data_IF_532407075709
#
_entry.id   IF_532407075709
#
_cell.length_a   1.000
_cell.length_b   1.000
_cell.length_c   1.000
_cell.angle_alpha   90.00
_cell.angle_beta   90.00
_cell.angle_gamma   90.00
#
_symmetry.space_group_name_H-M   'P 1'
#
loop_
_entity.id
_entity.type
_entity.pdbx_description
1 polymer ?
#
# COMPACT_ATOMS: atom_id res chain seq x y z
N UNK A 1 4.02 -30.40 32.86
CA UNK A 1 3.63 -30.01 31.43
C UNK A 1 3.77 -28.83 30.88
N UNK A 2 4.35 -28.21 30.47
CA UNK A 2 4.70 -26.55 29.83
C UNK A 2 3.26 -25.84 29.19
N UNK A 3 2.67 -25.48 29.45
CA UNK A 3 1.44 -24.73 28.89
C UNK A 3 2.31 -23.42 28.12
N UNK A 4 1.91 -23.81 26.43
CA UNK A 4 2.07 -22.82 25.85
C UNK A 4 1.22 -21.36 25.64
N UNK A 5 1.31 -20.56 25.88
CA UNK A 5 0.23 -19.27 25.58
C UNK A 5 0.09 -19.01 24.33
N UNK A 6 -0.58 -18.73 23.56
CA UNK A 6 -0.53 -18.40 21.94
C UNK A 6 -0.34 -16.68 22.66
N UNK A 7 0.46 -16.27 21.40
CA UNK A 7 1.14 -14.72 21.13
C UNK A 7 0.25 -14.37 20.19
N UNK A 8 -0.87 -13.75 20.28
CA UNK A 8 -1.52 -12.83 18.96
C UNK A 8 -0.12 -12.06 18.32
N UNK A 9 0.44 -12.74 17.32
CA UNK A 9 1.03 -12.27 16.51
C UNK A 9 0.36 -11.68 15.20
N UNK A 10 0.30 -10.25 15.26
CA UNK A 10 -0.48 -9.60 14.13
C UNK A 10 0.80 -8.84 13.45
N UNK A 11 1.04 -9.30 12.26
CA UNK A 11 1.77 -8.55 11.39
C UNK A 11 1.44 -7.04 10.93
N UNK A 12 1.71 -6.01 12.18
CA UNK A 12 0.95 -4.84 11.58
C UNK A 12 2.28 -4.14 10.63
N UNK A 13 2.42 -4.39 9.49
CA UNK A 13 3.31 -4.06 8.80
C UNK A 13 2.32 -2.49 8.25
N UNK A 14 2.35 -1.61 8.82
CA UNK A 14 1.70 -0.68 8.16
C UNK A 14 2.44 0.09 6.66
N UNK A 15 1.70 -0.56 6.16
CA UNK A 15 1.71 -0.36 4.09
C UNK A 15 1.53 0.91 3.98
N UNK A 16 1.89 2.35 4.45
CA UNK A 16 1.81 3.44 4.39
C UNK A 16 2.81 4.15 3.18
N UNK A 17 2.67 5.17 2.90
CA UNK A 17 3.96 6.03 2.12
C UNK A 17 4.33 5.88 2.91
N UNK A 18 4.99 6.59 4.18
CA UNK A 18 5.80 6.99 5.33
C UNK A 18 6.44 5.70 5.29
N UNK A 19 6.10 4.42 5.64
CA UNK A 19 6.69 3.06 5.88
C UNK A 19 7.71 2.29 4.42
N UNK A 20 7.33 3.24 3.22
CA UNK A 20 7.84 2.78 2.29
C UNK A 20 9.35 3.22 1.79
N UNK A 21 10.38 2.88 1.70
CA UNK A 21 11.85 3.39 1.20
C UNK A 21 11.75 3.82 -0.32
N UNK A 22 11.79 5.15 -0.27
CA UNK A 22 11.17 5.74 -1.93
C UNK A 22 12.31 6.08 -2.56
N UNK A 23 14.04 5.86 -2.09
CA UNK A 23 15.05 5.49 -3.09
C UNK A 23 15.06 6.94 -4.00
N UNK A 24 15.15 5.82 -5.69
CA UNK A 24 14.76 7.15 -6.86
C UNK A 24 14.03 7.02 -7.01
N UNK A 25 12.64 6.68 -6.42
CA UNK A 25 11.67 6.80 -7.27
C UNK A 25 10.21 7.61 -6.08
N UNK A 26 11.44 8.78 -5.96
CA UNK A 26 10.44 10.01 -5.45
C UNK A 26 9.26 10.64 -6.57
N UNK A 27 9.55 10.40 -7.37
CA UNK A 27 7.91 10.98 -8.42
C UNK A 27 6.91 9.84 -8.29
N UNK A 28 7.60 8.46 -8.61
CA UNK A 28 6.29 7.73 -8.26
C UNK A 28 5.65 7.84 -7.13
N UNK A 29 6.01 7.94 -5.84
CA UNK A 29 5.23 8.30 -4.33
C UNK A 29 4.34 9.88 -4.63
N UNK A 30 5.31 10.56 -5.79
CA UNK A 30 4.15 11.80 -5.35
C UNK A 30 3.28 11.45 -6.42
N UNK A 31 3.33 11.14 -7.72
CA UNK A 31 1.98 10.78 -8.25
C UNK A 31 0.88 9.71 -7.75
N UNK A 32 1.35 8.90 -6.98
CA UNK A 32 0.30 7.86 -6.29
C UNK A 32 -0.41 8.48 -5.39
N UNK A 33 0.56 9.46 -4.55
CA UNK A 33 -0.05 10.37 -3.68
C UNK A 33 -1.56 11.28 -3.99
N UNK A 34 -0.85 11.82 -5.54
CA UNK A 34 -1.93 12.82 -6.21
C UNK A 34 -3.00 11.79 -6.74
N UNK A 35 -2.29 10.38 -7.46
CA UNK A 35 -3.36 9.86 -7.86
C UNK A 35 -4.71 9.42 -6.50
N UNK A 36 -4.50 9.69 -5.79
CA UNK A 36 -4.94 8.93 -4.17
C UNK A 36 -6.22 10.32 -3.67
N UNK A 37 -5.57 11.63 -4.03
CA UNK A 37 -6.49 12.83 -3.60
C UNK A 37 -7.75 12.94 -4.41
N UNK A 38 -8.75 14.08 -4.28
CA UNK A 38 -10.09 14.19 -4.74
C UNK A 38 -9.27 14.76 -6.17
N UNK A 39 -8.41 15.07 -6.62
CA UNK A 39 -8.44 15.38 -7.96
C UNK A 39 -7.15 15.01 -8.81
N UNK A 40 -6.88 13.41 -8.39
CA UNK A 40 -5.77 12.46 -8.89
C UNK A 40 -6.06 11.97 -10.06
N UNK A 41 -5.18 11.83 -10.98
CA UNK A 41 -5.20 11.08 -12.43
C UNK A 41 -6.43 10.17 -12.40
N UNK A 42 -6.24 10.25 -13.98
CA UNK A 42 -7.41 8.83 -13.67
C UNK A 42 -7.37 6.95 -13.88
N UNK A 43 -5.89 7.05 -13.78
CA UNK A 43 -5.35 5.73 -14.33
C UNK A 43 -3.32 5.54 -13.85
N UNK A 44 -3.21 4.49 -13.56
CA UNK A 44 -1.83 4.74 -13.48
C UNK A 44 -1.35 3.23 -13.41
N UNK A 45 -0.40 2.66 -14.47
CA UNK A 45 0.24 1.57 -14.65
C UNK A 45 1.69 1.53 -13.54
N UNK A 46 1.79 0.99 -12.97
CA UNK A 46 3.10 0.41 -11.92
C UNK A 46 3.54 -0.79 -12.12
N UNK A 47 4.77 -0.99 -12.56
CA UNK A 47 5.49 -2.07 -13.42
C UNK A 47 7.04 -1.96 -12.89
N UNK A 48 7.32 -3.15 -12.13
CA UNK A 48 8.87 -3.70 -11.63
C UNK A 48 8.91 -4.95 -11.29
N UNK A 49 10.45 -5.61 -10.66
CA UNK A 49 10.59 -6.66 -10.60
C UNK A 49 10.05 -7.26 -9.57
N UNK A 50 10.53 -8.02 -9.13
CA UNK A 50 9.53 -8.72 -7.84
C UNK A 50 10.14 -8.73 -6.69
N UNK A 51 9.26 -8.07 -5.78
CA UNK A 51 9.93 -7.29 -4.46
C UNK A 51 10.34 -5.49 -4.47
N UNK A 52 9.93 -5.12 -5.52
CA UNK A 52 10.23 -3.93 -5.99
C UNK A 52 9.03 -2.74 -5.03
N UNK A 53 8.06 -3.62 -4.33
CA UNK A 53 7.20 -2.84 -3.42
C UNK A 53 6.02 -2.30 -4.10
N UNK A 54 5.68 -2.73 -5.20
CA UNK A 54 4.09 -2.95 -6.04
C UNK A 54 2.86 -2.74 -4.92
N UNK A 55 2.90 -3.42 -4.44
CA UNK A 55 2.00 -3.94 -3.19
C UNK A 55 2.04 -3.16 -2.22
N UNK A 56 3.16 -3.00 -1.87
CA UNK A 56 2.85 -1.88 -0.53
C UNK A 56 2.61 -0.46 -1.25
N UNK A 57 2.87 0.06 -2.36
CA UNK A 57 2.25 1.21 -2.98
C UNK A 57 1.06 1.51 -2.87
N UNK A 58 0.39 0.15 -3.76
CA UNK A 58 -0.79 -0.06 -4.07
C UNK A 58 -1.73 -0.20 -2.46
N UNK A 59 -1.40 -0.80 -1.55
CA UNK A 59 -1.94 -0.64 -0.07
C UNK A 59 -2.19 0.42 0.33
N UNK A 60 -0.26 1.34 0.25
CA UNK A 60 -0.21 2.85 0.38
C UNK A 60 -1.00 3.60 -0.14
N UNK A 61 -2.07 3.66 -1.11
CA UNK A 61 -2.52 4.27 -1.91
C UNK A 61 -4.28 4.38 -1.10
N UNK A 62 -4.24 2.98 -0.91
CA UNK A 62 -5.87 2.94 -0.17
C UNK A 62 -6.00 3.19 1.25
N UNK A 63 -4.86 3.06 2.03
CA UNK A 63 -4.49 3.56 3.15
C UNK A 63 -4.82 5.07 2.88
N UNK A 64 -4.10 5.82 2.26
CA UNK A 64 -3.81 7.23 2.17
C UNK A 64 -5.59 7.57 1.68
N UNK A 65 -6.16 6.81 1.00
CA UNK A 65 -7.28 7.20 0.32
C UNK A 65 -8.30 7.06 1.35
N UNK A 66 -8.59 6.24 2.15
CA UNK A 66 -9.41 6.07 3.04
C UNK A 66 -9.31 7.02 4.37
N UNK A 67 -7.74 7.75 4.59
CA UNK A 67 -8.05 8.60 5.72
C UNK A 67 -8.31 9.76 4.85
N UNK A 68 -8.67 9.72 3.93
CA UNK A 68 -9.41 11.44 3.57
C UNK A 68 -10.76 11.02 2.67
N UNK A 69 -11.25 9.79 3.99
CA UNK A 69 -12.59 8.99 3.43
C UNK A 69 -13.07 9.10 2.49
N UNK A 70 -12.36 8.64 1.36
CA UNK A 70 -12.71 7.77 0.17
C UNK A 70 -13.06 6.77 0.63
N UNK A 71 -14.19 6.36 -0.64
CA UNK A 71 -14.26 4.96 -0.86
C UNK A 71 -13.21 4.34 -1.67
N UNK A 72 -12.28 3.35 -1.47
CA UNK A 72 -11.21 2.40 -1.97
C UNK A 72 -11.56 1.01 -1.89
N UNK A 73 -11.02 0.35 -2.81
CA UNK A 73 -11.19 -1.07 -2.92
C UNK A 73 -9.54 -1.72 -3.63
N UNK A 74 -9.35 -2.57 -2.99
CA UNK A 74 -7.96 -3.31 -3.44
C UNK A 74 -8.46 -4.67 -4.18
N UNK A 75 -8.25 -5.04 -5.29
CA UNK A 75 -8.38 -6.22 -6.29
C UNK A 75 -7.07 -6.98 -6.20
N UNK A 76 -7.16 -7.90 -5.41
CA UNK A 76 -5.83 -8.76 -5.62
C UNK A 76 -6.05 -10.34 -6.61
N UNK A 77 -5.18 -9.48 -7.89
CA UNK A 77 -5.66 -10.36 -9.15
C UNK A 77 -5.15 -11.88 -8.75
N UNK A 78 -4.16 -12.54 -7.64
CA UNK A 78 -4.23 -13.48 -7.70
C UNK A 78 -5.48 -14.44 -6.45
N UNK A 79 -6.78 -13.81 -6.58
CA UNK A 79 -7.71 -14.18 -5.42
C UNK A 79 -8.97 -14.19 -6.68
N UNK A 80 -9.59 -13.68 -7.67
CA UNK A 80 -9.91 -13.44 -8.59
C UNK A 80 -10.01 -14.90 -9.43
#
# INVERSE_FOLDING_TARGET
MNRQLPIQFEFYTDQTFDSFYVGPNVEVTETLKKFSAVNGENFIYLWGEKGSGKSHLLNSCCQWASSQNRDVRLLPMQQL
#
